data_IF_618940475825
#
_entry.id   IF_618940475825
#
_cell.length_a   1.000
_cell.length_b   1.000
_cell.length_c   1.000
_cell.angle_alpha   90.00
_cell.angle_beta   90.00
_cell.angle_gamma   90.00
#
_symmetry.space_group_name_H-M   'P 1'
#
loop_
_entity.id
_entity.type
_entity.pdbx_description
1 polymer ?
#
# COMPACT_ATOMS: atom_id res chain seq x y z
N UNK A 1 -26.20 -3.34 2.41
CA UNK A 1 -25.51 -2.76 3.08
C UNK A 1 -24.09 -2.93 3.62
N UNK A 2 -23.21 -2.65 2.75
CA UNK A 2 -22.18 -2.70 2.47
C UNK A 2 -21.30 -2.95 4.14
N UNK A 3 -20.25 -3.60 4.13
CA UNK A 3 -19.70 -3.94 5.56
C UNK A 3 -18.81 -2.45 6.00
N UNK A 4 -19.25 -1.83 7.01
CA UNK A 4 -18.05 -1.11 7.10
C UNK A 4 -16.93 -1.62 7.69
N UNK A 5 -16.18 -1.22 6.26
CA UNK A 5 -14.88 -1.61 6.61
C UNK A 5 -14.09 -0.61 7.56
N UNK A 6 -13.47 -1.32 8.86
CA UNK A 6 -12.67 -0.24 9.61
C UNK A 6 -11.17 -0.12 9.53
N UNK A 7 -10.41 0.90 10.58
CA UNK A 7 -8.99 0.77 9.94
C UNK A 7 -8.49 -0.20 10.48
N UNK A 8 -6.88 -0.63 10.18
CA UNK A 8 -6.17 -1.89 10.61
C UNK A 8 -5.23 -0.97 12.44
N UNK A 9 -5.13 -1.82 13.21
CA UNK A 9 -4.72 -1.35 14.70
C UNK A 9 -3.16 -0.33 13.74
N UNK A 10 -2.42 -1.51 13.15
CA UNK A 10 -1.02 -1.08 12.78
C UNK A 10 -0.85 -1.19 10.99
N UNK A 11 -0.65 -0.24 10.65
CA UNK A 11 -0.15 0.38 9.75
C UNK A 11 1.85 -0.10 9.31
N UNK A 12 2.33 -0.84 8.54
CA UNK A 12 3.76 -1.05 8.03
C UNK A 12 4.22 -0.10 7.02
N UNK A 13 4.83 0.80 7.22
CA UNK A 13 5.01 1.78 5.90
C UNK A 13 6.74 1.71 5.98
N UNK A 14 6.84 2.09 4.61
CA UNK A 14 8.31 2.66 4.48
C UNK A 14 8.71 3.97 4.77
N UNK A 15 9.95 4.42 4.72
CA UNK A 15 10.67 6.03 5.38
C UNK A 15 10.19 6.76 3.88
N UNK A 16 9.60 6.42 2.84
CA UNK A 16 9.53 7.18 1.95
C UNK A 16 9.29 8.66 2.00
N UNK A 17 9.27 9.81 1.08
CA UNK A 17 8.79 11.17 1.53
C UNK A 17 7.66 11.48 1.82
N UNK A 18 6.71 10.26 0.70
CA UNK A 18 4.96 10.20 1.01
C UNK A 18 4.27 9.80 2.24
N UNK A 19 4.95 9.29 2.84
CA UNK A 19 4.57 8.24 4.32
C UNK A 19 5.05 9.24 5.28
N UNK A 20 5.99 10.71 5.30
CA UNK A 20 6.61 11.21 6.20
C UNK A 20 6.20 12.19 6.62
N UNK A 21 4.33 12.26 5.97
CA UNK A 21 3.39 14.11 6.27
C UNK A 21 2.93 13.75 7.45
N UNK A 22 2.89 15.20 8.27
CA UNK A 22 2.22 15.64 9.31
C UNK A 22 0.76 14.42 9.16
N UNK A 23 -0.08 15.31 7.97
CA UNK A 23 -1.37 14.92 8.04
C UNK A 23 -1.68 13.36 8.30
N UNK A 24 -0.55 12.88 7.80
CA UNK A 24 -0.68 11.16 7.91
C UNK A 24 -0.44 10.71 9.41
N UNK A 25 0.31 11.50 10.25
CA UNK A 25 0.47 11.42 11.31
C UNK A 25 -0.31 11.60 11.94
N UNK A 26 -0.72 12.53 11.94
CA UNK A 26 -2.40 13.56 12.12
C UNK A 26 -3.97 12.20 12.58
N UNK A 27 -3.68 11.93 10.73
CA UNK A 27 -4.79 10.38 10.61
C UNK A 27 -4.94 9.51 11.55
N UNK A 28 -3.67 9.29 11.33
CA UNK A 28 -3.12 7.53 12.51
C UNK A 28 -3.07 8.01 13.97
N UNK A 29 -2.86 9.10 14.21
CA UNK A 29 -3.25 8.97 15.56
C UNK A 29 -4.65 9.50 16.23
N UNK A 30 -5.08 10.26 15.51
CA UNK A 30 -7.22 10.56 15.34
C UNK A 30 -7.52 8.97 15.47
N UNK A 31 -7.37 8.17 14.71
CA UNK A 31 -8.24 6.66 14.48
C UNK A 31 -7.19 5.51 15.58
N UNK A 32 -6.59 6.21 16.24
CA UNK A 32 -5.64 4.95 17.13
C UNK A 32 -4.80 4.11 15.93
N UNK A 33 -4.83 4.09 14.87
CA UNK A 33 -3.66 3.78 14.13
C UNK A 33 -2.06 3.68 14.27
N UNK A 34 -1.50 2.64 14.75
CA UNK A 34 -0.01 2.50 15.33
C UNK A 34 0.64 2.34 13.21
N UNK A 35 1.68 3.40 13.23
CA UNK A 35 2.29 3.64 11.88
C UNK A 35 3.89 3.27 12.34
N UNK A 36 3.95 1.93 11.72
CA UNK A 36 5.38 1.08 11.72
C UNK A 36 6.31 1.21 10.83
N UNK A 37 7.55 2.13 10.61
CA UNK A 37 8.12 2.41 10.05
C UNK A 37 9.12 1.31 9.79
N UNK A 38 9.63 1.05 8.44
CA UNK A 38 10.70 0.15 8.36
C UNK A 38 11.78 0.57 8.70
N UNK A 39 12.77 -0.37 9.17
CA UNK A 39 14.24 0.29 9.44
C UNK A 39 14.75 0.73 8.29
N UNK A 40 15.60 1.59 8.69
CA UNK A 40 17.32 1.91 7.37
C UNK A 40 17.50 0.31 6.73
N UNK A 41 17.98 0.19 6.01
CA UNK A 41 19.29 -0.57 5.66
C UNK A 41 18.32 -2.59 6.23
N UNK A 42 17.19 -2.80 6.71
CA UNK A 42 16.56 -3.73 6.84
C UNK A 42 15.13 -4.27 5.18
N UNK A 43 15.70 -4.31 4.71
CA UNK A 43 14.42 -4.72 2.83
C UNK A 43 13.90 -5.96 3.37
N UNK A 44 14.01 -6.63 4.54
CA UNK A 44 12.82 -8.04 5.10
C UNK A 44 11.84 -7.21 5.93
N UNK A 45 12.15 -5.99 6.33
CA UNK A 45 10.71 -5.44 7.08
C UNK A 45 9.69 -5.20 6.01
N UNK A 46 9.65 -5.23 4.84
CA UNK A 46 9.00 -5.00 3.69
C UNK A 46 8.31 -6.39 2.70
N UNK A 47 9.54 -7.43 3.22
CA UNK A 47 9.24 -8.61 2.34
C UNK A 47 7.98 -8.84 1.91
N UNK A 48 7.11 -8.76 2.62
CA UNK A 48 5.12 -9.34 2.05
C UNK A 48 4.80 -8.48 1.42
N UNK A 49 4.85 -6.98 0.98
CA UNK A 49 4.66 -5.99 0.34
C UNK A 49 5.55 -5.70 -0.94
N UNK A 50 7.03 -6.30 -0.98
CA UNK A 50 7.59 -6.12 -2.11
C UNK A 50 7.29 -7.75 -2.87
N UNK A 51 7.18 -8.61 -2.03
CA UNK A 51 6.73 -9.86 -3.07
C UNK A 51 5.32 -9.44 -3.49
N UNK A 52 4.52 -9.27 -3.17
CA UNK A 52 3.01 -8.59 -3.85
C UNK A 52 3.49 -7.98 -4.73
N UNK A 53 4.46 -6.36 -4.57
CA UNK A 53 4.73 -5.81 -5.47
C UNK A 53 4.92 -6.14 -6.66
N UNK A 54 6.29 -7.40 -6.87
CA UNK A 54 6.65 -8.41 -7.73
C UNK A 54 6.00 -9.45 -8.76
N UNK A 55 4.68 -9.87 -7.82
CA UNK A 55 4.09 -10.65 -8.05
C UNK A 55 2.69 -10.32 -9.15
N UNK A 56 2.34 -8.74 -8.39
CA UNK A 56 1.26 -8.21 -9.21
C UNK A 56 1.83 -7.61 -10.49
N UNK A 57 3.30 -7.21 -10.51
CA UNK A 57 4.38 -6.58 -11.91
C UNK A 57 4.48 -7.82 -12.57
N UNK A 58 4.64 -8.98 -12.27
CA UNK A 58 4.84 -10.36 -13.14
C UNK A 58 3.33 -10.70 -13.71
N UNK A 59 2.03 -10.36 -13.16
CA UNK A 59 0.60 -11.46 -13.41
C UNK A 59 -0.28 -10.17 -13.36
N UNK A 60 -0.19 -8.61 -13.77
CA UNK A 60 -1.57 -8.07 -14.38
C UNK A 60 -0.38 -6.88 -15.15
N UNK A 61 0.84 -6.24 -14.63
CA UNK A 61 1.27 -5.41 -15.06
C UNK A 61 2.09 -5.50 -16.11
N UNK A 62 2.86 -6.70 -16.43
CA UNK A 62 3.73 -6.98 -17.81
C UNK A 62 3.03 -8.07 -18.67
N UNK A 63 1.30 -8.53 -18.13
CA UNK A 63 0.48 -9.17 -19.19
C UNK A 63 -0.07 -8.16 -20.34
N UNK A 64 -0.73 -6.66 -19.48
CA UNK A 64 -1.21 -6.01 -20.44
C UNK A 64 -0.93 -4.39 -20.68
N UNK A 65 -1.58 -3.76 -22.19
CA UNK A 65 -1.21 -2.77 -22.03
C UNK A 65 -2.41 -1.84 -21.50
N UNK A 66 -2.11 -1.03 -20.88
CA UNK A 66 -3.01 0.09 -20.39
C UNK A 66 -3.81 1.40 -21.40
N UNK A 67 -4.70 1.38 -21.69
CA UNK A 67 -4.99 2.68 -22.85
C UNK A 67 -5.59 3.63 -21.94
N UNK A 68 -6.39 3.49 -21.25
CA UNK A 68 -6.76 4.67 -20.28
C UNK A 68 -6.82 4.22 -18.67
N UNK A 69 -7.61 5.24 -17.73
CA UNK A 69 -7.08 4.86 -16.61
C UNK A 69 -8.81 3.79 -16.23
N UNK A 70 -9.78 3.66 -16.69
CA UNK A 70 -10.86 2.89 -16.83
C UNK A 70 -10.38 1.64 -16.83
N UNK A 71 -9.68 1.04 -18.36
CA UNK A 71 -8.95 0.32 -18.99
C UNK A 71 -8.04 -0.72 -17.62
N UNK A 72 -7.48 0.50 -17.06
CA UNK A 72 -6.41 0.17 -15.92
C UNK A 72 -6.69 -0.31 -15.06
N UNK A 73 -7.76 0.55 -14.24
CA UNK A 73 -8.85 -0.07 -13.30
C UNK A 73 -9.46 -1.52 -13.16
N UNK A 74 -10.51 -1.79 -14.68
CA UNK A 74 -10.54 -3.30 -14.67
C UNK A 74 -9.93 -3.72 -14.80
N UNK A 75 -8.55 -4.14 -14.91
CA UNK A 75 -7.61 -5.20 -15.44
C UNK A 75 -6.68 -4.81 -13.70
N UNK A 76 -6.61 -4.47 -13.25
CA UNK A 76 -6.12 -4.66 -11.81
C UNK A 76 -6.56 -5.28 -10.92
N UNK A 77 -8.57 -5.42 -10.93
CA UNK A 77 -9.07 -5.70 -10.00
C UNK A 77 -9.40 -7.61 -10.86
N UNK A 78 -9.04 -7.78 -12.15
CA UNK A 78 -9.04 -9.17 -12.67
C UNK A 78 -8.18 -10.24 -11.39
#
# INVERSE_FOLDING_TARGET
>A
MSPVIGYPQIIRVDQGTEFVSRDLHLWAYTRGVTLDFSRPGKPTDNAYIEGFNGRFRAGCLNLHWFLTLADAAEKSED
#
